data_IF_598428919474
#
_entry.id   IF_598428919474
#
_cell.length_a   1.000
_cell.length_b   1.000
_cell.length_c   1.000
_cell.angle_alpha   90.00
_cell.angle_beta   90.00
_cell.angle_gamma   90.00
#
_symmetry.space_group_name_H-M   'P 1'
#
loop_
_entity.id
_entity.type
_entity.pdbx_description
1 polymer ?
#
# COMPACT_ATOMS: atom_id res chain seq x y z
N UNK A 1 0.11 32.67 62.01
CA UNK A 1 1.01 31.91 61.37
C UNK A 1 0.62 31.97 59.66
N UNK A 2 1.73 32.47 59.21
CA UNK A 2 2.05 32.46 57.65
C UNK A 2 1.70 31.40 56.74
N UNK A 3 1.14 31.36 56.08
CA UNK A 3 1.79 30.29 54.80
C UNK A 3 1.18 30.97 53.41
N UNK A 4 1.97 31.36 52.33
CA UNK A 4 2.07 31.56 51.09
C UNK A 4 0.71 30.91 50.00
N UNK A 5 0.86 31.85 48.96
CA UNK A 5 0.29 32.17 47.69
C UNK A 5 0.80 30.89 46.65
N UNK A 6 -0.14 30.41 45.98
CA UNK A 6 0.09 30.22 44.73
C UNK A 6 -1.28 30.11 43.74
N UNK A 7 -0.95 30.67 42.84
CA UNK A 7 -1.81 30.92 41.62
C UNK A 7 -1.89 29.50 40.91
N UNK A 8 -2.55 28.55 40.43
CA UNK A 8 -2.28 27.56 39.58
C UNK A 8 -2.98 28.29 38.37
N UNK A 9 -1.52 28.83 37.46
CA UNK A 9 -1.60 28.59 36.08
C UNK A 9 -2.39 27.26 35.32
N UNK A 10 -3.37 26.81 35.03
CA UNK A 10 -3.50 25.48 34.06
C UNK A 10 -2.54 25.65 33.06
N UNK A 11 -1.30 25.43 32.81
CA UNK A 11 -1.18 24.79 31.75
C UNK A 11 -2.12 23.39 30.58
N UNK A 12 -2.08 24.62 29.50
CA UNK A 12 -2.62 23.92 28.06
C UNK A 12 -2.15 22.88 27.90
N UNK A 13 -1.79 22.03 27.92
CA UNK A 13 -0.72 20.54 27.55
C UNK A 13 -1.63 20.85 25.74
N UNK A 14 -0.39 20.92 24.73
CA UNK A 14 -1.07 20.78 23.63
C UNK A 14 -1.64 19.71 23.12
N UNK A 15 -2.90 19.65 23.12
CA UNK A 15 -3.85 18.46 22.40
C UNK A 15 -2.92 18.01 20.93
N UNK A 16 -2.48 16.61 20.97
CA UNK A 16 -1.82 16.69 19.61
C UNK A 16 -2.60 15.83 19.01
N UNK A 17 -3.48 16.72 18.10
CA UNK A 17 -5.04 16.21 17.16
C UNK A 17 -4.23 14.70 16.31
N UNK A 18 -5.20 14.04 15.77
CA UNK A 18 -5.20 12.88 14.80
C UNK A 18 -4.95 13.72 13.60
N UNK A 19 -4.37 13.83 12.53
CA UNK A 19 -3.89 14.15 11.41
C UNK A 19 -3.06 15.65 11.04
N UNK A 20 -2.56 15.73 12.33
CA UNK A 20 -1.54 16.07 12.41
C UNK A 20 -0.41 16.36 11.50
N UNK A 21 1.07 17.50 11.85
CA UNK A 21 1.66 18.20 10.81
C UNK A 21 2.52 16.96 10.38
N UNK A 22 3.02 15.69 11.11
CA UNK A 22 3.46 14.80 11.21
C UNK A 22 3.33 13.85 9.60
N UNK A 23 2.07 14.01 9.30
CA UNK A 23 1.12 13.44 8.05
C UNK A 23 1.06 13.98 7.24
N UNK A 24 1.32 15.08 7.36
CA UNK A 24 1.35 15.90 6.26
C UNK A 24 2.82 16.12 5.47
N UNK A 25 3.60 16.08 6.17
CA UNK A 25 4.89 15.77 6.04
C UNK A 25 5.11 14.30 5.24
N UNK A 26 5.25 13.44 5.83
CA UNK A 26 4.76 12.13 5.38
C UNK A 26 4.04 12.14 3.75
N UNK A 27 3.09 12.72 3.86
CA UNK A 27 2.31 13.04 2.62
C UNK A 27 2.73 13.73 1.47
N UNK A 28 3.60 14.68 1.45
CA UNK A 28 4.40 15.21 0.79
C UNK A 28 5.72 14.60 0.64
N UNK A 29 6.46 13.77 1.64
CA UNK A 29 7.37 12.76 1.18
C UNK A 29 7.00 11.69 0.05
N UNK A 30 6.19 11.12 0.35
CA UNK A 30 5.48 10.02 -0.39
C UNK A 30 5.49 10.71 -1.69
N UNK A 31 4.47 11.76 -1.94
CA UNK A 31 4.51 12.47 -3.50
C UNK A 31 5.74 12.52 -4.06
N UNK A 32 6.69 13.49 -3.18
CA UNK A 32 7.74 13.46 -4.02
C UNK A 32 8.72 12.11 -4.43
N UNK A 33 8.63 11.48 -3.38
CA UNK A 33 9.39 10.09 -4.25
C UNK A 33 8.41 9.54 -5.50
N UNK A 34 7.24 9.80 -5.46
CA UNK A 34 6.41 9.20 -6.68
C UNK A 34 6.44 9.78 -8.14
N UNK A 35 6.89 11.32 -7.65
CA UNK A 35 6.85 12.17 -8.61
C UNK A 35 8.31 11.95 -9.55
N UNK A 36 9.63 12.26 -8.45
CA UNK A 36 11.11 12.03 -8.71
C UNK A 36 11.03 10.54 -9.78
N UNK A 37 10.58 9.18 -9.40
CA UNK A 37 10.91 7.64 -9.85
C UNK A 37 10.05 8.15 -10.97
N UNK A 38 8.75 8.22 -11.26
CA UNK A 38 8.27 8.37 -12.49
C UNK A 38 8.43 9.39 -13.35
N UNK A 39 8.98 10.72 -12.95
CA UNK A 39 10.24 11.09 -14.32
C UNK A 39 11.14 10.67 -14.53
N UNK A 40 11.79 9.41 -13.89
CA UNK A 40 12.97 8.64 -14.38
C UNK A 40 14.39 9.77 -13.76
N UNK A 41 14.15 10.11 -12.33
CA UNK A 41 15.21 11.02 -11.60
C UNK A 41 15.77 9.70 -11.51
N UNK A 42 17.32 10.00 -11.96
CA UNK A 42 18.73 9.09 -11.74
C UNK A 42 18.69 8.78 -10.54
N UNK A 43 20.06 9.00 -10.07
CA UNK A 43 20.05 9.23 -8.11
C UNK A 43 19.18 9.46 -7.47
N UNK A 44 18.44 8.99 -7.29
CA UNK A 44 17.47 9.70 -5.86
C UNK A 44 18.49 9.80 -4.76
N UNK A 45 17.97 10.91 -3.95
CA UNK A 45 18.85 11.19 -2.76
C UNK A 45 18.29 11.90 -2.03
N UNK A 46 18.52 11.54 -0.54
CA UNK A 46 17.35 12.57 0.39
C UNK A 46 17.46 14.15 -0.28
N UNK A 47 18.85 14.98 -0.01
CA UNK A 47 18.29 16.36 -0.68
C UNK A 47 17.64 16.37 -1.88
N UNK A 48 17.49 15.77 -2.90
CA UNK A 48 16.38 15.85 -3.90
C UNK A 48 14.89 15.38 -3.42
N UNK A 49 14.96 14.46 -2.71
CA UNK A 49 13.71 14.32 -2.13
C UNK A 49 12.86 15.43 -1.54
N UNK A 50 14.06 16.01 -0.15
CA UNK A 50 13.79 17.07 0.62
C UNK A 50 13.46 18.27 0.03
N UNK A 51 13.79 18.73 -1.26
CA UNK A 51 13.81 19.98 -1.98
C UNK A 51 12.27 19.96 -2.77
N UNK A 52 12.47 18.46 -3.83
CA UNK A 52 11.10 17.94 -4.29
C UNK A 52 9.60 18.23 -3.12
N UNK A 53 9.82 17.89 -1.92
CA UNK A 53 8.84 17.66 -0.99
C UNK A 53 8.76 18.70 -0.05
N UNK A 54 9.67 20.28 -0.31
CA UNK A 54 9.83 21.50 0.32
C UNK A 54 9.90 20.95 1.99
N UNK A 55 10.68 20.05 2.20
CA UNK A 55 11.06 19.59 3.73
C UNK A 55 12.63 20.08 3.82
N UNK A 56 12.82 19.67 5.01
CA UNK A 56 14.22 19.94 5.42
C UNK A 56 14.64 18.75 5.50
N UNK A 57 15.89 18.56 5.07
CA UNK A 57 17.08 17.26 4.84
C UNK A 57 16.92 16.34 5.80
N UNK A 58 17.51 16.80 7.14
CA UNK A 58 17.64 16.19 8.53
C UNK A 58 16.15 15.51 8.98
N UNK A 59 15.06 15.76 8.40
CA UNK A 59 13.65 15.35 8.36
C UNK A 59 13.92 13.97 8.16
N UNK A 60 14.49 13.78 6.87
CA UNK A 60 14.63 12.09 6.32
C UNK A 60 15.63 11.17 6.65
N UNK A 61 16.68 12.04 7.28
CA UNK A 61 18.22 11.90 7.69
C UNK A 61 17.59 10.67 9.28
N UNK A 62 16.68 11.88 10.30
CA UNK A 62 16.72 11.11 11.17
C UNK A 62 15.72 9.61 10.97
N UNK A 63 14.93 9.84 10.10
CA UNK A 63 13.38 8.73 10.09
C UNK A 63 13.89 7.28 9.23
N UNK A 64 14.86 7.64 8.13
CA UNK A 64 15.22 6.68 7.37
C UNK A 64 17.08 6.03 7.17
N UNK A 65 17.01 5.31 7.64
CA UNK A 65 18.70 4.81 7.35
C UNK A 65 19.47 5.45 5.70
N UNK A 66 18.63 5.10 4.71
CA UNK A 66 18.94 4.91 3.29
C UNK A 66 17.97 5.48 2.39
N UNK A 67 18.35 5.52 1.16
CA UNK A 67 17.37 5.72 0.39
C UNK A 67 16.34 4.74 0.12
N UNK A 68 16.73 3.58 -0.12
CA UNK A 68 16.41 2.22 -0.47
C UNK A 68 15.08 2.02 0.90
N UNK A 69 15.72 2.52 1.65
CA UNK A 69 14.99 2.37 3.16
C UNK A 69 13.66 3.16 3.07
N UNK A 70 13.41 4.56 2.68
CA UNK A 70 12.38 5.75 2.24
C UNK A 70 11.75 4.93 1.08
N UNK A 71 12.23 4.49 0.22
CA UNK A 71 11.78 3.61 -0.88
C UNK A 71 10.75 2.88 -0.56
N UNK A 72 11.52 1.63 0.02
CA UNK A 72 10.35 0.81 0.95
C UNK A 72 9.53 1.27 1.31
N UNK A 73 9.97 2.05 2.58
CA UNK A 73 8.12 2.81 2.99
C UNK A 73 7.50 3.48 2.56
N UNK A 74 7.72 3.92 1.27
CA UNK A 74 7.09 5.02 0.29
C UNK A 74 6.08 4.10 -0.47
N UNK A 75 6.70 2.77 -1.02
CA UNK A 75 6.37 1.79 -1.83
C UNK A 75 5.14 0.96 -0.70
N UNK A 76 5.43 0.57 0.58
CA UNK A 76 4.07 0.35 1.32
C UNK A 76 3.34 1.43 1.87
N UNK A 77 3.38 2.54 1.91
CA UNK A 77 2.73 3.17 2.73
C UNK A 77 1.98 3.88 1.41
N UNK A 78 1.87 3.94 -0.28
CA UNK A 78 1.42 4.10 -1.39
C UNK A 78 0.81 3.00 -1.45
N UNK A 79 1.10 1.07 -1.50
CA UNK A 79 -0.16 0.43 -1.84
C UNK A 79 -0.98 0.12 -0.81
N UNK A 80 -0.50 0.09 0.88
CA UNK A 80 -1.60 0.08 1.63
C UNK A 80 -2.55 0.93 1.86
N UNK A 81 -2.30 2.48 1.69
CA UNK A 81 -2.98 3.79 2.13
C UNK A 81 -4.35 3.43 2.37
N UNK A 82 -5.24 2.65 1.10
CA UNK A 82 -6.16 2.69 1.20
C UNK A 82 -6.89 1.72 1.48
N UNK A 83 -7.00 0.76 2.71
CA UNK A 83 -7.54 -0.13 3.19
C UNK A 83 -9.03 -0.54 2.86
N UNK A 84 -8.89 -0.55 1.36
CA UNK A 84 -10.29 -1.07 1.12
C UNK A 84 -11.09 -2.44 1.97
N UNK A 85 -12.11 -2.20 2.54
CA UNK A 85 -12.99 -2.86 3.00
C UNK A 85 -13.12 -3.87 2.20
N UNK A 86 -13.07 -5.40 2.43
CA UNK A 86 -12.57 -6.55 2.06
C UNK A 86 -14.35 -6.91 1.50
N UNK A 87 -14.81 -7.07 0.87
CA UNK A 87 -16.10 -7.50 0.11
C UNK A 87 -16.80 -8.38 0.83
N UNK A 88 -18.00 -8.16 0.68
CA UNK A 88 -19.11 -9.51 1.80
C UNK A 88 -20.22 -9.65 1.43
N UNK A 89 -20.49 -9.49 -0.21
CA UNK A 89 -21.82 -10.26 -0.48
C UNK A 89 -22.29 -11.13 -0.55
N UNK A 90 -21.61 -11.90 -0.02
CA UNK A 90 -22.07 -13.76 0.78
C UNK A 90 -21.63 -14.32 -0.68
N UNK A 91 -20.82 -14.20 -1.68
CA UNK A 91 -20.39 -14.96 -2.78
C UNK A 91 -18.52 -15.01 -2.59
N UNK A 92 -18.28 -15.73 -2.96
CA UNK A 92 -16.52 -15.95 -2.97
C UNK A 92 -16.68 -15.36 -4.58
N UNK A 93 -17.26 -15.68 -5.23
CA UNK A 93 -17.42 -15.56 -6.75
C UNK A 93 -17.41 -13.62 -6.85
N UNK A 94 -18.34 -13.05 -6.38
CA UNK A 94 -18.63 -11.71 -6.66
C UNK A 94 -17.63 -11.05 -5.89
N UNK A 95 -17.24 -12.07 -4.75
CA UNK A 95 -16.38 -10.78 -3.80
C UNK A 95 -14.84 -10.57 -4.11
N UNK A 96 -14.46 -12.25 -4.76
CA UNK A 96 -13.12 -11.77 -5.53
C UNK A 96 -12.61 -10.89 -6.85
N UNK A 97 -14.10 -11.12 -6.91
CA UNK A 97 -14.62 -10.14 -8.83
C UNK A 97 -14.04 -8.56 -8.19
N UNK A 98 -15.11 -8.15 -7.08
CA UNK A 98 -14.83 -7.45 -7.10
C UNK A 98 -13.96 -6.58 -6.20
N UNK A 99 -13.29 -7.55 -5.58
CA UNK A 99 -11.99 -7.04 -5.19
C UNK A 99 -10.45 -7.17 -5.72
N UNK A 100 -10.49 -8.12 -6.75
CA UNK A 100 -9.89 -7.70 -8.24
C UNK A 100 -10.15 -6.46 -8.92
N UNK A 101 -11.31 -6.45 -9.42
CA UNK A 101 -11.76 -5.19 -9.89
C UNK A 101 -11.03 -3.77 -9.10
N UNK A 102 -10.86 -3.88 -7.72
CA UNK A 102 -10.51 -2.60 -7.00
C UNK A 102 -9.01 -2.85 -6.80
N UNK A 103 -8.14 -3.55 -7.15
CA UNK A 103 -6.87 -4.02 -6.98
C UNK A 103 -6.73 -2.97 -8.54
N UNK A 104 -7.27 -3.79 -9.76
CA UNK A 104 -6.66 -3.42 -11.11
C UNK A 104 -6.66 -1.67 -11.11
N UNK A 105 -8.10 -1.40 -10.69
CA UNK A 105 -7.73 0.31 -10.84
C UNK A 105 -7.13 0.94 -9.94
N UNK A 106 -7.05 0.56 -8.80
CA UNK A 106 -5.80 1.20 -7.92
C UNK A 106 -4.12 1.04 -8.48
N UNK A 107 -3.85 0.09 -8.44
CA UNK A 107 -2.34 -0.28 -9.26
C UNK A 107 -2.39 0.52 -10.76
N UNK A 108 -3.29 0.68 -11.31
CA UNK A 108 -3.49 1.61 -12.79
C UNK A 108 -3.11 2.40 -12.58
N UNK A 109 -3.26 3.35 -11.61
CA UNK A 109 -3.11 4.90 -11.34
C UNK A 109 -1.99 4.98 -11.89
N UNK A 110 -1.74 6.29 -12.26
CA UNK A 110 -0.58 6.69 -12.61
C UNK A 110 0.78 6.82 -11.40
N UNK A 111 0.47 7.12 -10.33
CA UNK A 111 1.01 7.74 -9.37
C UNK A 111 1.27 5.83 -8.82
N UNK A 112 0.73 4.80 -8.65
CA UNK A 112 0.36 3.25 -8.08
C UNK A 112 1.15 2.58 -8.92
N UNK A 113 1.01 3.00 -10.22
CA UNK A 113 2.45 2.35 -11.07
C UNK A 113 3.44 2.81 -11.07
N UNK A 114 3.81 4.21 -10.85
CA UNK A 114 5.12 4.75 -10.49
C UNK A 114 5.84 4.12 -9.07
N UNK A 115 4.97 4.11 -8.04
CA UNK A 115 5.58 3.32 -7.27
C UNK A 115 6.19 1.86 -6.92
N UNK A 116 4.94 0.95 -7.85
CA UNK A 116 5.44 -0.56 -7.80
C UNK A 116 6.46 -0.49 -8.59
N UNK A 117 6.62 -0.47 -10.11
CA UNK A 117 8.14 0.07 -10.60
C UNK A 117 8.92 0.31 -9.85
N UNK A 118 9.21 1.87 -9.16
CA UNK A 118 10.15 1.77 -7.94
C UNK A 118 10.59 0.55 -7.24
N UNK A 119 9.57 -0.04 -6.71
CA UNK A 119 9.95 -1.35 -5.77
C UNK A 119 10.49 -1.91 -6.29
N UNK A 120 10.13 -2.40 -7.80
CA UNK A 120 10.63 -3.55 -8.37
C UNK A 120 12.28 -3.30 -8.65
N UNK A 121 12.38 -2.17 -9.39
CA UNK A 121 14.40 -1.67 -9.68
C UNK A 121 14.21 -1.88 -8.59
N UNK A 122 13.97 -1.10 -7.04
CA UNK A 122 15.08 -1.43 -5.89
C UNK A 122 15.34 -2.49 -5.21
N UNK A 123 14.54 -3.56 -5.45
CA UNK A 123 14.86 -4.87 -4.77
C UNK A 123 15.68 -6.03 -5.97
N UNK A 124 16.33 -5.47 -5.53
CA UNK A 124 17.48 -6.71 -6.24
C UNK A 124 17.98 -8.35 -5.68
N UNK A 125 17.90 -8.33 -4.35
CA UNK A 125 17.92 -9.22 -3.58
C UNK A 125 16.07 -10.05 -3.31
N UNK A 126 16.18 -11.37 -3.48
CA UNK A 126 15.37 -11.96 -2.75
C UNK A 126 14.54 -11.71 -1.06
N UNK A 127 13.36 -10.86 -1.17
CA UNK A 127 12.85 -10.60 0.12
C UNK A 127 12.20 -11.59 0.81
N UNK A 128 11.85 -11.84 2.23
CA UNK A 128 11.31 -12.65 3.03
C UNK A 128 10.08 -12.43 2.95
N UNK A 129 9.71 -11.04 2.65
CA UNK A 129 8.18 -10.45 2.70
C UNK A 129 8.24 -9.51 1.97
N UNK A 130 6.83 -9.45 1.79
CA UNK A 130 6.45 -8.18 1.14
C UNK A 130 5.17 -7.49 1.79
N UNK A 131 4.94 -6.45 2.49
CA UNK A 131 3.48 -6.27 3.17
C UNK A 131 2.63 -5.90 2.15
N UNK A 132 2.80 -5.34 1.24
CA UNK A 132 1.77 -5.42 0.02
C UNK A 132 1.32 -7.01 0.05
N UNK A 133 1.63 -7.72 -0.28
CA UNK A 133 1.55 -9.26 -0.81
C UNK A 133 1.39 -9.95 0.91
N UNK A 134 1.52 -9.49 1.91
CA UNK A 134 0.81 -9.76 3.23
C UNK A 134 -0.25 -9.37 3.21
N UNK A 135 -0.86 -8.17 3.01
CA UNK A 135 -2.35 -7.50 3.24
C UNK A 135 -3.26 -8.17 2.30
N UNK A 136 -2.63 -8.44 1.05
CA UNK A 136 -3.34 -9.42 -0.17
C UNK A 136 -3.58 -10.42 0.64
N UNK A 137 -2.60 -11.01 1.33
CA UNK A 137 -3.15 -12.56 1.61
C UNK A 137 -3.93 -12.75 2.52
N UNK A 138 -3.84 -11.40 3.47
CA UNK A 138 -5.19 -11.52 4.79
C UNK A 138 -6.91 -11.40 4.08
N UNK A 139 -6.51 -10.11 3.43
CA UNK A 139 -7.92 -9.94 2.95
C UNK A 139 -8.35 -11.54 2.40
N UNK A 140 -7.68 -12.26 1.22
CA UNK A 140 -8.23 -13.43 0.78
C UNK A 140 -7.90 -14.68 1.46
N UNK A 141 -7.39 -14.58 2.94
CA UNK A 141 -7.37 -15.71 3.55
C UNK A 141 -9.19 -15.07 4.78
N UNK A 142 -9.52 -13.81 4.80
CA UNK A 142 -10.79 -13.63 4.91
C UNK A 142 -12.18 -13.82 4.34
N UNK A 143 -11.60 -13.97 2.58
CA UNK A 143 -12.90 -14.31 1.64
C UNK A 143 -12.96 -15.76 1.53
N UNK A 144 -11.80 -16.31 1.60
CA UNK A 144 -11.43 -18.09 1.68
C UNK A 144 -12.63 -18.37 2.95
N UNK A 145 -12.09 -18.24 4.28
CA UNK A 145 -12.79 -18.46 5.56
C UNK A 145 -13.91 -18.08 5.50
N UNK A 146 -14.86 -16.79 5.00
CA UNK A 146 -16.32 -16.41 4.84
C UNK A 146 -16.91 -17.96 3.97
N UNK A 147 -16.03 -17.99 3.08
CA UNK A 147 -16.54 -18.85 1.76
C UNK A 147 -16.86 -20.30 2.67
N UNK A 148 -15.92 -20.71 3.73
CA UNK A 148 -16.01 -22.12 3.91
C UNK A 148 -16.96 -22.35 5.29
N UNK A 149 -16.93 -21.19 5.74
CA UNK A 149 -18.22 -20.68 6.74
C UNK A 149 -20.06 -20.92 5.92
N UNK A 150 -19.89 -20.23 4.80
CA UNK A 150 -21.22 -20.86 4.12
C UNK A 150 -21.16 -22.38 3.29
N UNK A 151 -20.12 -22.73 3.50
CA UNK A 151 -19.98 -23.95 3.00
C UNK A 151 -19.79 -24.27 1.14
N UNK A 152 -19.13 -22.94 0.68
CA UNK A 152 -18.40 -22.69 -0.72
C UNK A 152 -17.69 -23.01 -0.66
N UNK A 153 -17.02 -23.93 -1.64
CA UNK A 153 -15.64 -24.37 -2.11
C UNK A 153 -14.54 -23.44 -2.80
N UNK A 154 -13.61 -23.50 -2.24
CA UNK A 154 -12.78 -21.89 -2.35
C UNK A 154 -11.26 -22.49 -2.84
N UNK A 155 -10.92 -21.76 -3.78
CA UNK A 155 -9.73 -22.26 -3.97
C UNK A 155 -8.73 -21.71 -2.90
N UNK A 156 -6.94 -21.86 -2.29
CA UNK A 156 -6.16 -21.53 -1.60
C UNK A 156 -6.04 -20.27 -1.64
N UNK A 157 -5.36 -19.35 -0.52
CA UNK A 157 -5.25 -18.47 -0.49
C UNK A 157 -4.33 -17.82 -1.31
N UNK A 158 -3.01 -18.84 -1.56
CA UNK A 158 -1.73 -19.06 -2.26
C UNK A 158 -2.33 -18.94 -4.21
N UNK A 159 -3.23 -19.96 -3.91
CA UNK A 159 -4.05 -19.94 -6.15
C UNK A 159 -4.52 -18.68 -5.93
N UNK A 160 -5.07 -17.91 -4.87
CA UNK A 160 -5.41 -16.31 -5.34
C UNK A 160 -4.62 -15.51 -5.46
N UNK A 161 -3.30 -15.66 -4.73
CA UNK A 161 -2.23 -14.86 -4.74
C UNK A 161 -1.78 -15.17 -6.09
N UNK A 162 -1.70 -15.89 -6.63
CA UNK A 162 -0.55 -16.68 -7.30
C UNK A 162 -1.62 -16.15 -8.92
N UNK A 163 -2.44 -16.95 -8.89
CA UNK A 163 -3.36 -16.68 -10.39
C UNK A 163 -4.39 -15.27 -10.41
N UNK A 164 -4.21 -14.38 -9.45
CA UNK A 164 -5.35 -13.30 -9.50
C UNK A 164 -4.40 -12.03 -9.37
N UNK A 165 -3.82 -12.22 -7.95
CA UNK A 165 -3.13 -11.08 -7.58
C UNK A 165 -1.78 -10.92 -8.32
N UNK A 166 -0.56 -11.67 -8.62
CA UNK A 166 0.62 -11.88 -9.43
C UNK A 166 0.32 -11.54 -10.66
N UNK A 167 -0.81 -12.09 -11.40
CA UNK A 167 -0.88 -11.67 -13.19
C UNK A 167 -1.10 -10.38 -12.95
N UNK A 168 -2.07 -9.42 -12.38
CA UNK A 168 -2.40 -8.38 -12.42
C UNK A 168 -1.19 -7.14 -12.21
N UNK A 169 -0.18 -7.74 -10.57
CA UNK A 169 0.82 -6.71 -10.45
C UNK A 169 1.89 -6.83 -11.80
N UNK A 170 1.94 -8.21 -12.77
CA UNK A 170 2.82 -8.56 -13.54
C UNK A 170 2.45 -7.33 -14.57
N UNK A 171 1.44 -8.21 -15.47
CA UNK A 171 1.28 -6.79 -16.18
C UNK A 171 1.08 -5.21 -16.08
N UNK A 172 0.65 -4.66 -14.72
CA UNK A 172 1.40 -3.33 -14.52
C UNK A 172 2.61 -2.51 -14.29
N UNK A 173 3.51 -3.64 -13.28
CA UNK A 173 4.92 -3.67 -13.59
C UNK A 173 5.60 -3.66 -14.68
N UNK A 174 5.29 -4.64 -15.67
CA UNK A 174 5.79 -4.59 -17.12
C UNK A 174 4.78 -3.44 -18.21
N UNK A 175 4.00 -2.68 -18.23
CA UNK A 175 3.55 -1.70 -18.72
C UNK A 175 2.49 -2.97 -19.59
N UNK A 176 2.20 -3.87 -19.68
CA UNK A 176 0.73 -4.34 -20.34
C UNK A 176 -0.41 -3.91 -19.68
N UNK A 177 -1.28 -3.86 -21.28
CA UNK A 177 -2.85 -3.18 -20.46
C UNK A 177 -3.39 -4.31 -19.62
N UNK A 178 -4.13 -3.86 -18.88
CA UNK A 178 -5.14 -4.28 -18.10
C UNK A 178 -6.55 -3.88 -18.15
N UNK A 179 -7.66 -4.49 -19.36
CA UNK A 179 -8.76 -4.26 -19.45
C UNK A 179 -9.79 -4.52 -18.21
N UNK A 180 -10.95 -4.13 -18.11
CA UNK A 180 -12.02 -4.21 -17.49
C UNK A 180 -12.31 -5.37 -17.63
N UNK A 181 -12.13 -6.52 -18.39
CA UNK A 181 -12.43 -8.06 -18.56
C UNK A 181 -11.31 -8.90 -17.89
N UNK A 182 -10.07 -8.06 -17.60
CA UNK A 182 -8.78 -9.10 -16.97
C UNK A 182 -9.29 -9.60 -15.77
N UNK A 183 -8.95 -8.96 -14.76
CA UNK A 183 -9.60 -9.23 -13.35
C UNK A 183 -10.91 -9.81 -13.24
N UNK A 184 -12.18 -9.96 -13.92
CA UNK A 184 -13.20 -10.96 -13.72
C UNK A 184 -12.36 -12.64 -14.46
N UNK A 185 -11.47 -12.56 -15.58
CA UNK A 185 -11.65 -13.37 -16.12
C UNK A 185 -10.30 -14.44 -15.65
N UNK A 186 -9.49 -13.27 -14.52
CA UNK A 186 -8.67 -14.31 -13.55
C UNK A 186 -9.26 -15.32 -12.71
N UNK A 187 -10.45 -14.29 -12.14
CA UNK A 187 -11.13 -14.90 -11.00
C UNK A 187 -11.79 -16.22 -11.30
N UNK A 188 -12.84 -15.62 -12.74
CA UNK A 188 -13.05 -17.08 -12.88
C UNK A 188 -12.06 -18.49 -13.57
N UNK A 189 -11.24 -18.09 -13.72
CA UNK A 189 -9.98 -19.42 -14.09
C UNK A 189 -9.59 -19.65 -12.68
N UNK A 190 -9.14 -19.12 -11.36
CA UNK A 190 -8.86 -19.51 -10.44
C UNK A 190 -9.93 -20.49 -9.50
N UNK A 191 -11.78 -19.80 -9.87
CA UNK A 191 -12.72 -20.25 -9.45
C UNK A 191 -12.71 -22.07 -10.05
N UNK A 192 -11.78 -22.21 -11.05
CA UNK A 192 -12.24 -23.67 -11.40
C UNK A 192 -11.30 -24.26 -11.67
N UNK A 193 -10.72 -24.02 -10.74
CA UNK A 193 -9.23 -25.09 -9.91
C UNK A 193 -10.17 -25.76 -8.66
N UNK A 194 -11.36 -25.55 -8.37
CA UNK A 194 -11.84 -26.05 -7.29
C UNK A 194 -13.14 -26.78 -7.16
N UNK A 195 -13.80 -26.61 -9.06
CA UNK A 195 -15.04 -27.25 -9.69
C UNK A 195 -14.20 -28.70 -9.65
#
# INVERSE_FOLDING_TARGET
>A
MSLRMLTAVSDTAPTSRPGGRAERVLTAIYTAVGELVGEGAGKLSFPVVAERAGINPTTLYRRWASIDALLEAVAVAALTRDGEAVPDTGSLERDLTEWARVIAADITRPERTRYLRATVAARVAAVSSCPVFEMRREQAALMVRRAGDRGEAAPTVEQILDHVVAPLHHRVAFALPVDDAYAPRLVSDVLAMVR
#
